data_IF_199765226625
#
_entry.id   IF_199765226625
#
_cell.length_a   1.000
_cell.length_b   1.000
_cell.length_c   1.000
_cell.angle_alpha   90.00
_cell.angle_beta   90.00
_cell.angle_gamma   90.00
#
_symmetry.space_group_name_H-M   'P 1'
#
loop_
_entity.id
_entity.type
_entity.pdbx_description
1 polymer ?
#
# COMPACT_ATOMS: atom_id res chain seq x y z
N UNK A 1 -12.78 3.69 -10.12
CA UNK A 1 -11.87 2.48 -10.44
C UNK A 1 -11.71 1.39 -10.17
N UNK A 2 -11.08 0.52 -10.90
CA UNK A 2 -11.37 -1.08 -10.91
C UNK A 2 -10.10 -1.45 -9.94
N UNK A 3 -10.06 -1.43 -8.97
CA UNK A 3 -9.19 -2.27 -8.30
C UNK A 3 -9.80 -2.58 -6.82
N UNK A 4 -9.28 -3.37 -6.37
CA UNK A 4 -9.30 -3.61 -4.66
C UNK A 4 -7.89 -3.45 -3.98
N UNK A 5 -7.55 -2.87 -3.21
CA UNK A 5 -6.54 -2.91 -1.96
C UNK A 5 -6.83 -3.60 -0.58
N UNK A 6 -6.07 -4.96 -0.75
CA UNK A 6 -6.57 -5.44 0.31
C UNK A 6 -5.49 -6.06 0.64
N UNK A 7 -4.95 -7.23 2.11
CA UNK A 7 -4.57 -7.80 2.56
C UNK A 7 -4.77 -9.35 2.31
N UNK A 8 -4.08 -9.95 1.17
CA UNK A 8 -4.42 -11.17 0.25
C UNK A 8 -3.64 -12.60 1.03
N UNK A 9 -2.60 -12.11 1.56
CA UNK A 9 -1.59 -13.17 1.56
C UNK A 9 -0.67 -13.07 2.91
N UNK A 10 -0.28 -14.11 3.54
CA UNK A 10 -0.36 -14.46 4.86
C UNK A 10 -1.00 -14.73 5.89
N UNK A 11 -0.33 -14.96 7.06
CA UNK A 11 -1.41 -14.74 8.49
C UNK A 11 -0.64 -14.39 9.35
N UNK A 12 -1.35 -13.71 9.98
CA UNK A 12 -0.84 -12.17 10.84
C UNK A 12 -1.68 -12.51 12.27
N UNK A 13 -0.67 -12.11 13.45
CA UNK A 13 -1.69 -11.82 14.91
C UNK A 13 -1.89 -10.36 14.74
N UNK A 14 -3.12 -9.80 14.93
CA UNK A 14 -3.91 -8.92 14.79
C UNK A 14 -4.13 -8.41 16.26
N UNK A 15 -4.60 -7.25 16.19
CA UNK A 15 -5.78 -6.69 17.48
C UNK A 15 -7.40 -7.37 17.21
N UNK A 16 -7.20 -7.78 15.67
CA UNK A 16 -8.79 -8.70 15.74
C UNK A 16 -8.82 -9.72 15.63
N UNK A 17 -7.80 -10.61 16.29
CA UNK A 17 -7.01 -12.24 16.38
C UNK A 17 -6.60 -12.65 14.93
N UNK A 18 -6.52 -13.62 14.92
CA UNK A 18 -5.99 -14.39 13.51
C UNK A 18 -6.60 -14.11 12.16
N UNK A 19 -5.41 -13.20 11.29
CA UNK A 19 -5.98 -12.95 9.96
C UNK A 19 -5.32 -14.19 9.21
N UNK A 20 -5.86 -15.26 8.83
CA UNK A 20 -5.67 -16.46 8.13
C UNK A 20 -6.19 -16.62 6.31
N UNK A 21 -5.51 -16.17 5.67
CA UNK A 21 -5.94 -15.34 4.36
C UNK A 21 -5.64 -16.50 3.31
N UNK A 22 -6.62 -16.44 2.23
CA UNK A 22 -6.44 -17.80 1.40
C UNK A 22 -7.08 -16.98 -0.22
N UNK A 23 -5.60 -16.19 -0.59
CA UNK A 23 -5.53 -16.06 -1.85
C UNK A 23 -6.29 -16.63 -3.10
N UNK A 24 -6.27 -18.16 -2.85
CA UNK A 24 -6.92 -19.08 -3.77
C UNK A 24 -8.12 -18.92 -3.76
N UNK A 25 -9.33 -18.38 -3.03
CA UNK A 25 -10.28 -18.20 -2.47
C UNK A 25 -10.77 -16.99 -2.91
N UNK A 26 -10.01 -15.94 -2.76
CA UNK A 26 -9.98 -14.95 -3.67
C UNK A 26 -9.75 -14.42 -5.20
N UNK A 27 -8.98 -15.18 -5.30
CA UNK A 27 -8.69 -15.68 -7.28
C UNK A 27 -10.09 -16.41 -7.45
N UNK A 28 -10.40 -17.16 -6.86
CA UNK A 28 -11.29 -17.85 -7.49
C UNK A 28 -12.88 -16.73 -7.55
N UNK A 29 -13.08 -16.34 -6.43
CA UNK A 29 -14.31 -15.31 -6.17
C UNK A 29 -14.28 -14.16 -7.11
N UNK A 30 -13.17 -13.73 -7.43
CA UNK A 30 -13.02 -12.90 -8.30
C UNK A 30 -13.18 -13.21 -10.03
N UNK A 31 -12.64 -14.57 -10.13
CA UNK A 31 -12.92 -14.80 -11.05
C UNK A 31 -15.05 -15.19 -11.56
N UNK A 32 -15.39 -16.33 -10.43
CA UNK A 32 -16.86 -16.34 -10.28
C UNK A 32 -17.68 -14.99 -10.47
N UNK A 33 -17.56 -13.38 -9.93
CA UNK A 33 -17.95 -12.59 -10.46
C UNK A 33 -17.54 -11.52 -11.28
N UNK A 34 -16.87 -12.42 -12.18
CA UNK A 34 -16.44 -11.52 -13.56
C UNK A 34 -15.58 -10.27 -13.41
N UNK A 35 -14.84 -10.21 -12.38
CA UNK A 35 -14.11 -9.02 -11.80
C UNK A 35 -12.41 -9.64 -12.41
N UNK A 36 -12.25 -10.39 -13.46
CA UNK A 36 -10.90 -10.24 -14.28
C UNK A 36 -10.24 -9.37 -14.51
N UNK A 37 -10.98 -7.88 -14.55
CA UNK A 37 -10.34 -6.49 -14.76
C UNK A 37 -10.16 -5.73 -13.73
N UNK A 38 -10.43 -6.15 -12.04
CA UNK A 38 -10.44 -5.69 -11.22
C UNK A 38 -8.54 -5.95 -10.66
N UNK A 39 -7.88 -4.85 -10.55
CA UNK A 39 -6.61 -4.77 -9.97
C UNK A 39 -6.54 -5.26 -8.66
N UNK A 40 -5.28 -6.04 -8.05
CA UNK A 40 -5.03 -6.82 -7.00
C UNK A 40 -4.28 -5.94 -6.53
N UNK A 41 -4.43 -5.15 -5.54
CA UNK A 41 -3.17 -4.14 -4.57
C UNK A 41 -3.13 -5.21 -3.18
N UNK A 42 -1.55 -5.53 -2.92
CA UNK A 42 -1.76 -6.29 -1.96
C UNK A 42 -1.04 -5.47 -0.66
N UNK A 43 -1.85 -5.35 0.39
CA UNK A 43 -0.72 -4.79 1.63
C UNK A 43 -0.10 -6.13 2.22
N UNK A 44 0.98 -6.08 2.01
CA UNK A 44 2.51 -6.51 3.01
C UNK A 44 2.62 -6.10 4.03
N UNK A 45 2.72 -5.06 4.33
CA UNK A 45 2.72 -4.48 5.92
C UNK A 45 1.54 -3.94 6.33
N UNK A 46 0.50 -4.63 6.92
CA UNK A 46 -0.45 -4.18 7.20
C UNK A 46 -0.39 -3.30 8.35
N UNK A 47 -1.56 -2.34 8.87
CA UNK A 47 -1.57 -1.54 10.38
C UNK A 47 -1.99 -3.04 11.34
N UNK A 48 -1.85 -2.57 12.74
CA UNK A 48 -1.82 -3.10 13.63
C UNK A 48 -1.66 -4.52 13.17
N UNK A 49 -1.12 -5.29 12.90
CA UNK A 49 -0.96 -6.74 12.23
C UNK A 49 0.85 -6.79 12.52
N UNK A 50 0.94 -8.23 12.81
CA UNK A 50 2.36 -8.61 12.26
C UNK A 50 2.39 -9.96 11.85
N UNK A 51 3.29 -10.57 10.95
CA UNK A 51 3.26 -11.91 10.58
C UNK A 51 3.38 -12.90 11.79
N UNK A 52 2.46 -13.77 11.75
CA UNK A 52 2.34 -14.98 12.06
C UNK A 52 3.81 -15.66 12.54
N UNK A 53 4.60 -15.64 11.58
CA UNK A 53 6.14 -16.50 11.41
C UNK A 53 6.88 -15.42 11.30
N UNK A 54 8.23 -15.14 12.14
CA UNK A 54 9.60 -14.64 11.70
C UNK A 54 9.88 -14.75 10.74
N UNK A 55 9.58 -14.23 9.79
CA UNK A 55 10.30 -14.22 8.16
C UNK A 55 10.54 -12.61 7.82
N UNK A 56 11.92 -12.91 6.88
CA UNK A 56 12.50 -11.59 6.95
C UNK A 56 11.38 -10.84 5.80
N UNK A 57 11.07 -9.49 5.83
CA UNK A 57 10.20 -8.92 4.63
C UNK A 57 10.74 -9.00 3.48
N UNK A 58 12.06 -9.17 2.88
CA UNK A 58 12.45 -8.80 1.47
C UNK A 58 12.19 -10.60 1.09
N UNK A 59 12.32 -11.27 1.83
CA UNK A 59 12.17 -12.71 1.84
C UNK A 59 9.97 -12.99 1.42
N UNK A 60 9.28 -12.29 2.05
CA UNK A 60 8.38 -12.52 2.04
C UNK A 60 7.98 -11.89 0.75
N UNK A 61 7.94 -10.66 0.60
CA UNK A 61 8.14 -10.07 -0.80
C UNK A 61 8.10 -10.76 -1.99
N UNK A 62 9.51 -11.23 -1.78
CA UNK A 62 9.66 -12.44 -3.34
C UNK A 62 9.09 -13.36 -3.63
N UNK A 63 9.03 -14.04 -2.40
CA UNK A 63 7.66 -15.47 -2.43
C UNK A 63 6.40 -14.31 -2.73
N UNK A 64 5.58 -13.92 -2.20
CA UNK A 64 4.40 -12.87 -2.84
C UNK A 64 4.30 -13.25 -3.74
N UNK A 65 5.39 -12.04 -4.85
CA UNK A 65 5.41 -11.75 -6.32
C UNK A 65 5.30 -13.22 -6.72
N UNK A 66 6.20 -14.06 -6.68
CA UNK A 66 6.61 -15.54 -7.43
C UNK A 66 5.48 -16.64 -7.29
N UNK A 67 4.59 -16.02 -5.93
CA UNK A 67 3.65 -16.90 -5.79
C UNK A 67 2.48 -16.45 -5.84
N UNK A 68 2.17 -15.19 -6.11
CA UNK A 68 0.79 -14.56 -6.55
C UNK A 68 0.84 -13.52 -7.48
N UNK A 69 1.75 -13.42 -8.14
CA UNK A 69 1.22 -12.27 -9.09
C UNK A 69 0.85 -10.90 -9.03
N UNK A 70 0.98 -9.86 -7.99
CA UNK A 70 0.00 -9.33 -7.16
C UNK A 70 0.21 -8.22 -8.56
N UNK A 71 -1.05 -7.16 -8.92
CA UNK A 71 -0.85 -5.87 -9.62
C UNK A 71 0.43 -4.74 -9.15
N UNK A 72 -0.06 -4.41 -8.20
CA UNK A 72 0.99 -3.89 -7.17
C UNK A 72 1.22 -4.50 -5.66
N UNK A 73 1.87 -3.45 -5.31
CA UNK A 73 2.14 -3.97 -4.02
C UNK A 73 1.86 -2.94 -2.77
N UNK A 74 1.57 -2.61 -1.60
CA UNK A 74 1.22 -1.92 -0.86
C UNK A 74 1.94 -1.98 0.65
N UNK A 75 2.59 -0.63 1.30
CA UNK A 75 3.50 -0.80 2.50
C UNK A 75 3.07 0.31 3.15
N UNK A 76 2.44 0.01 4.01
CA UNK A 76 1.51 0.77 4.93
C UNK A 76 2.79 1.14 6.52
N UNK A 77 2.60 2.53 7.08
CA UNK A 77 3.37 2.34 8.37
C UNK A 77 2.57 1.75 9.27
N UNK A 78 3.30 1.41 10.64
CA UNK A 78 2.74 0.77 11.81
C UNK A 78 0.91 1.03 12.52
N UNK A 79 1.12 2.72 12.01
CA UNK A 79 -1.02 2.42 12.68
C UNK A 79 -1.13 3.55 11.50
N UNK A 80 -2.29 4.18 11.05
CA UNK A 80 -3.13 4.62 10.72
C UNK A 80 -2.45 6.19 10.40
N UNK A 81 -1.89 6.93 9.91
CA UNK A 81 -1.69 8.38 9.70
C UNK A 81 -0.48 8.59 9.89
N UNK A 82 0.40 7.63 10.52
CA UNK A 82 1.70 7.44 10.74
C UNK A 82 2.94 7.30 9.82
N UNK A 83 4.12 8.40 9.63
CA UNK A 83 5.06 8.10 8.55
C UNK A 83 5.73 6.47 8.64
N UNK A 84 5.34 6.28 6.92
CA UNK A 84 5.62 4.93 6.44
C UNK A 84 6.89 4.36 7.00
N UNK A 85 7.16 3.45 7.58
CA UNK A 85 8.32 3.03 8.01
C UNK A 85 9.81 2.79 6.70
N UNK A 86 10.42 3.84 6.15
CA UNK A 86 11.10 3.96 4.93
C UNK A 86 11.97 2.99 4.75
N UNK A 87 12.21 2.06 5.61
CA UNK A 87 13.23 1.03 5.80
C UNK A 87 12.32 0.09 5.38
N UNK A 88 11.04 -0.41 5.51
CA UNK A 88 10.02 -1.35 5.08
C UNK A 88 9.71 -0.70 3.72
N UNK A 89 9.91 0.07 3.13
CA UNK A 89 9.26 0.40 1.75
C UNK A 89 10.60 0.19 0.97
N UNK A 90 12.12 0.20 1.38
CA UNK A 90 12.90 0.14 0.57
C UNK A 90 13.20 -1.12 0.28
N UNK A 91 13.26 -1.90 1.91
CA UNK A 91 12.88 -3.52 0.99
C UNK A 91 12.10 -4.06 0.36
N UNK A 92 10.59 -3.38 0.87
CA UNK A 92 9.92 -4.33 0.00
C UNK A 92 10.34 -3.75 -1.51
N UNK A 93 10.53 -2.35 -1.62
CA UNK A 93 10.68 -1.93 -3.29
C UNK A 93 12.11 -2.73 -4.06
N UNK A 94 12.80 -2.73 -3.42
CA UNK A 94 14.42 -3.72 -3.74
C UNK A 94 14.04 -5.36 -4.38
N UNK A 95 13.11 -5.87 -3.39
CA UNK A 95 12.32 -7.43 -3.61
C UNK A 95 11.15 -7.36 -4.41
N UNK A 96 10.72 -6.41 -4.72
CA UNK A 96 9.13 -6.60 -5.55
C UNK A 96 9.69 -6.75 -7.29
N UNK A 97 10.82 -6.83 -7.72
CA UNK A 97 11.08 -6.96 -9.17
C UNK A 97 10.50 -5.85 -9.90
N UNK A 98 9.81 -6.29 -10.65
CA UNK A 98 8.92 -5.27 -11.68
C UNK A 98 7.63 -5.14 -10.99
N UNK A 99 7.54 -5.49 -10.17
CA UNK A 99 5.93 -5.32 -9.21
C UNK A 99 5.85 -3.72 -8.70
N UNK A 100 4.85 -2.93 -9.27
CA UNK A 100 4.83 -1.68 -8.60
C UNK A 100 4.52 -2.08 -7.22
N UNK A 101 5.48 -0.63 -6.14
CA UNK A 101 5.05 -0.89 -5.22
C UNK A 101 4.88 1.30 -4.43
N UNK A 102 3.44 0.94 -4.28
CA UNK A 102 3.02 1.44 -3.23
C UNK A 102 2.75 1.89 -1.87
N UNK A 103 3.13 3.45 -1.44
CA UNK A 103 3.11 3.87 -0.10
C UNK A 103 1.42 4.18 0.27
N UNK A 104 1.21 3.13 1.18
CA UNK A 104 -0.48 2.89 1.35
C UNK A 104 -0.73 3.90 2.63
N UNK A 105 -0.23 4.40 3.74
CA UNK A 105 -0.72 5.38 4.43
C UNK A 105 0.77 6.87 5.15
N UNK A 106 -0.05 7.79 6.00
CA UNK A 106 1.18 8.45 5.64
C UNK A 106 1.55 9.29 4.83
N UNK A 107 1.12 9.80 3.93
CA UNK A 107 1.43 10.57 2.51
C UNK A 107 1.00 11.74 3.00
N UNK A 108 1.77 12.87 3.15
CA UNK A 108 1.04 14.15 3.13
C UNK A 108 2.05 15.23 1.95
N UNK A 109 1.92 16.50 1.49
CA UNK A 109 2.45 17.61 1.04
C UNK A 109 4.01 17.45 0.96
N UNK A 110 4.12 17.77 2.68
CA UNK A 110 5.74 17.98 3.02
C UNK A 110 6.51 16.16 2.91
N UNK A 111 6.19 15.34 2.63
CA UNK A 111 6.86 13.96 2.62
C UNK A 111 6.63 12.93 1.36
N UNK A 112 5.56 13.50 0.50
CA UNK A 112 5.57 13.34 -0.42
C UNK A 112 6.64 13.00 -1.75
N UNK A 113 7.23 13.71 -1.76
CA UNK A 113 8.69 13.82 -2.70
C UNK A 113 10.11 12.59 -2.19
N UNK A 114 9.65 12.40 -0.71
CA UNK A 114 10.60 11.38 -0.11
C UNK A 114 10.19 10.25 -0.47
N UNK A 115 8.73 9.61 -0.34
CA UNK A 115 8.07 8.78 -0.55
C UNK A 115 8.41 8.29 -2.14
N UNK A 116 7.93 9.20 -3.55
CA UNK A 116 8.14 8.68 -4.43
C UNK A 116 9.40 8.54 -5.09
N UNK A 117 10.31 9.02 -4.45
CA UNK A 117 12.20 8.78 -4.33
C UNK A 117 12.13 7.03 -4.59
N UNK A 118 11.52 6.74 -3.77
CA UNK A 118 11.64 5.04 -3.45
C UNK A 118 10.23 4.25 -3.97
N UNK A 119 8.70 4.73 -3.51
CA UNK A 119 8.13 4.23 -4.33
C UNK A 119 7.67 4.73 -5.63
N UNK A 120 6.56 3.54 -6.33
CA UNK A 120 6.20 3.88 -7.76
C UNK A 120 4.88 4.80 -7.70
N UNK A 121 3.96 4.91 -6.46
CA UNK A 121 3.21 5.47 -5.80
C UNK A 121 2.76 5.42 -5.00
N UNK A 122 1.66 6.29 -4.85
CA UNK A 122 0.70 6.22 -3.08
C UNK A 122 -0.75 6.28 -2.95
N UNK A 123 -0.78 5.83 -2.17
CA UNK A 123 -2.32 5.73 -1.47
C UNK A 123 -2.50 7.13 -0.82
N UNK A 124 -3.43 7.79 -1.03
CA UNK A 124 -4.08 9.00 0.32
C UNK A 124 -5.19 8.99 0.43
N UNK A 125 -5.67 9.42 1.71
CA UNK A 125 -7.30 9.79 1.94
C UNK A 125 -7.17 10.41 3.16
N UNK A 126 -6.93 10.25 4.43
CA UNK A 126 -7.11 11.04 5.41
C UNK A 126 -6.25 13.40 5.60
N UNK A 127 -5.23 12.26 4.45
CA UNK A 127 -4.40 14.10 4.36
C UNK A 127 -5.71 15.08 3.60
N UNK A 128 -6.31 14.48 2.56
CA UNK A 128 -6.99 15.10 1.54
C UNK A 128 -8.29 15.92 2.57
N UNK A 129 -8.69 14.92 4.03
CA UNK A 129 -9.64 15.15 4.74
C UNK A 129 -9.91 16.95 4.85
N UNK A 130 -11.05 17.68 5.73
CA UNK A 130 -10.78 18.61 6.27
C UNK A 130 -10.20 18.32 7.75
N UNK A 131 -9.41 19.43 8.17
CA UNK A 131 -8.88 19.17 9.15
C UNK A 131 -7.49 17.86 9.29
N UNK A 132 -7.52 17.06 8.44
CA UNK A 132 -7.11 16.02 8.87
C UNK A 132 -7.98 14.62 9.11
N UNK A 133 -8.97 15.10 9.88
CA UNK A 133 -10.28 13.94 9.89
C UNK A 133 -10.96 13.14 9.15
N UNK A 134 -10.87 11.39 9.37
CA UNK A 134 -10.79 10.81 8.45
C UNK A 134 -12.64 11.04 7.71
N UNK A 135 -13.19 11.17 8.68
CA UNK A 135 -14.59 11.25 8.68
C UNK A 135 -15.14 12.43 8.19
N UNK A 136 -14.62 13.48 8.11
CA UNK A 136 -14.83 14.96 7.23
C UNK A 136 -14.93 14.84 5.79
N UNK A 137 -15.55 15.65 5.15
CA UNK A 137 -15.61 16.19 3.72
C UNK A 137 -13.96 15.97 3.03
N UNK A 138 -13.35 15.97 1.83
CA UNK A 138 -12.08 15.97 1.17
C UNK A 138 -12.17 17.76 1.03
N UNK A 139 -11.05 18.55 1.11
CA UNK A 139 -10.79 19.71 0.35
C UNK A 139 -9.87 19.84 -0.77
N UNK A 140 -10.27 20.54 -1.54
CA UNK A 140 -9.62 20.83 -2.89
C UNK A 140 -8.49 21.47 -2.49
N UNK A 141 -8.39 22.47 -1.77
CA UNK A 141 -7.38 22.95 -1.27
C UNK A 141 -5.95 22.12 -1.19
N UNK A 142 -6.30 21.10 0.07
CA UNK A 142 -5.95 19.96 0.33
C UNK A 142 -5.29 18.90 -1.17
N UNK A 143 -5.53 18.46 -2.20
CA UNK A 143 -5.35 18.20 -3.08
C UNK A 143 -4.50 18.50 -3.80
N UNK A 144 -4.78 19.59 -4.00
CA UNK A 144 -3.93 20.86 -4.70
C UNK A 144 -2.53 21.07 -3.99
N UNK A 145 -2.31 21.05 -2.71
CA UNK A 145 -1.25 21.27 -2.36
C UNK A 145 -0.64 20.01 -2.69
N UNK A 146 -0.59 18.58 -2.02
CA UNK A 146 -0.31 17.52 -2.43
C UNK A 146 0.46 16.89 -3.72
N UNK A 147 -0.75 17.78 -4.69
CA UNK A 147 -0.68 17.36 -6.01
C UNK A 147 0.40 17.84 -7.06
N UNK A 148 0.60 19.61 -6.13
CA UNK A 148 1.72 20.48 -6.41
C UNK A 148 2.68 20.09 -6.02
N UNK A 149 3.02 19.16 -4.77
CA UNK A 149 4.16 18.76 -4.48
C UNK A 149 4.44 17.75 -5.33
N UNK A 150 3.97 16.64 -5.60
CA UNK A 150 3.90 15.67 -6.41
C UNK A 150 4.67 15.65 -8.07
N UNK A 151 3.78 16.65 -8.59
CA UNK A 151 4.40 17.54 -10.07
C UNK A 151 5.64 17.73 -9.83
N UNK A 152 5.51 18.76 -8.78
CA UNK A 152 6.97 19.64 -8.58
C UNK A 152 8.17 17.95 -8.37
N UNK A 153 8.15 16.95 -7.58
CA UNK A 153 9.00 15.95 -7.56
C UNK A 153 9.11 15.17 -9.32
N UNK A 154 8.17 15.00 -9.89
CA UNK A 154 7.82 14.60 -11.00
C UNK A 154 8.94 15.21 -12.12
N UNK A 155 8.73 16.33 -11.91
CA UNK A 155 9.22 17.83 -13.33
C UNK A 155 10.60 17.58 -13.20
N UNK A 156 11.56 16.72 -12.37
CA UNK A 156 12.46 16.46 -11.56
C UNK A 156 13.14 14.82 -12.44
N UNK A 157 12.44 14.24 -12.59
CA UNK A 157 12.85 13.22 -12.73
C UNK A 157 12.32 13.38 -14.90
N UNK A 158 14.13 14.15 -14.81
CA UNK A 158 14.65 14.05 -16.17
C UNK A 158 15.59 12.90 -16.73
#
# INVERSE_FOLDING_TARGET
ARFVREIFTGVYASDFGLWDTNVGEVARHRARVGGSDVKLLFNIVPESAQYLAGRDLASITRTTVFATLPDAICVSGATAGAPTDTEALRVVKAAAGDVPVFVNTGVRAENVASHLAVADGAVVGTYFKKDGVFTNAAEKSRVEELMGAAKEFRAGLT
#
